data_IF_248525204886
#
_entry.id   IF_248525204886
#
_cell.length_a   1.000
_cell.length_b   1.000
_cell.length_c   1.000
_cell.angle_alpha   90.00
_cell.angle_beta   90.00
_cell.angle_gamma   90.00
#
_symmetry.space_group_name_H-M   'P 1'
#
loop_
_entity.id
_entity.type
_entity.pdbx_description
1 polymer ?
#
# COMPACT_ATOMS: atom_id res chain seq x y z
N UNK A 1 -41.40 0.70 48.71
CA UNK A 1 -41.68 0.72 47.15
C UNK A 1 -40.33 0.60 46.62
N UNK A 2 -39.73 -0.95 45.89
CA UNK A 2 -38.24 -1.13 45.47
C UNK A 2 -38.09 -0.71 43.88
N UNK A 3 -37.63 0.21 43.71
CA UNK A 3 -37.43 0.42 42.26
C UNK A 3 -37.16 -1.03 41.09
N UNK A 4 -37.96 -0.67 40.09
CA UNK A 4 -37.67 -1.71 39.21
C UNK A 4 -36.69 -1.71 38.36
N UNK A 5 -35.57 -3.05 38.98
CA UNK A 5 -34.76 -3.63 38.26
C UNK A 5 -34.41 -3.48 37.02
N UNK A 6 -34.26 -2.66 36.27
CA UNK A 6 -33.93 -3.29 34.71
C UNK A 6 -33.83 -4.29 34.32
N UNK A 7 -35.02 -4.77 33.36
CA UNK A 7 -35.00 -5.85 32.97
C UNK A 7 -33.38 -5.99 31.80
N UNK A 8 -33.02 -7.54 31.97
CA UNK A 8 -32.02 -7.59 31.01
C UNK A 8 -32.40 -7.66 29.67
N UNK A 9 -33.52 -7.36 29.47
CA UNK A 9 -33.63 -7.06 27.71
C UNK A 9 -33.21 -5.74 27.52
N UNK A 10 -33.75 -4.61 28.47
CA UNK A 10 -33.01 -3.23 28.63
C UNK A 10 -31.63 -2.95 28.65
N UNK A 11 -30.78 -3.41 29.56
CA UNK A 11 -29.72 -3.37 29.41
C UNK A 11 -29.04 -3.89 27.93
N UNK A 12 -30.00 -5.00 27.32
CA UNK A 12 -29.07 -5.81 25.95
C UNK A 12 -29.15 -4.07 24.92
N UNK A 13 -30.52 -4.25 25.12
CA UNK A 13 -30.72 -2.57 23.90
C UNK A 13 -30.08 -2.07 24.08
N UNK A 14 -29.76 -1.13 25.70
CA UNK A 14 -29.13 0.38 25.40
C UNK A 14 -27.96 -0.25 25.62
N UNK A 15 -26.74 -1.48 25.37
CA UNK A 15 -26.02 -2.07 24.87
C UNK A 15 -25.78 -1.83 23.15
N UNK A 16 -26.48 -2.17 22.38
CA UNK A 16 -26.67 -2.60 21.08
C UNK A 16 -26.78 -1.21 20.92
N UNK A 17 -27.77 0.07 21.37
CA UNK A 17 -27.66 0.92 21.14
C UNK A 17 -26.39 1.94 20.86
N UNK A 18 -25.62 2.16 22.03
CA UNK A 18 -24.50 2.25 22.47
C UNK A 18 -23.26 2.19 21.51
N UNK A 19 -23.21 0.51 21.51
CA UNK A 19 -22.72 -0.15 20.45
C UNK A 19 -22.93 0.40 18.78
N UNK A 20 -23.77 0.65 18.25
CA UNK A 20 -24.35 1.12 16.99
C UNK A 20 -23.82 3.01 16.80
N UNK A 21 -23.83 3.35 18.13
CA UNK A 21 -23.80 4.86 17.93
C UNK A 21 -22.38 4.76 18.00
N UNK A 22 -21.41 4.21 18.96
CA UNK A 22 -19.65 4.20 18.50
C UNK A 22 -19.11 4.00 16.74
N UNK A 23 -20.11 2.56 16.25
CA UNK A 23 -19.58 2.17 15.17
C UNK A 23 -20.29 3.17 14.05
N UNK A 24 -21.35 4.04 14.27
CA UNK A 24 -21.37 5.29 13.55
C UNK A 24 -20.52 6.54 13.80
N UNK A 25 -20.16 6.67 14.10
CA UNK A 25 -19.30 7.91 14.65
C UNK A 25 -17.92 7.48 14.31
N UNK A 26 -17.15 6.19 14.50
CA UNK A 26 -15.83 5.76 13.96
C UNK A 26 -16.07 5.45 11.90
N UNK A 27 -17.28 5.20 11.55
CA UNK A 27 -18.00 5.61 10.06
C UNK A 27 -17.35 6.66 9.88
N UNK A 28 -17.93 7.82 10.35
CA UNK A 28 -18.11 8.58 9.88
C UNK A 28 -16.49 9.92 9.83
N UNK A 29 -15.97 9.33 10.89
CA UNK A 29 -14.28 9.86 10.82
C UNK A 29 -14.03 8.83 9.93
N UNK A 30 -13.63 7.76 9.67
CA UNK A 30 -13.15 7.36 8.54
C UNK A 30 -13.63 7.71 7.09
N UNK A 31 -15.36 8.68 7.03
CA UNK A 31 -15.75 8.85 5.93
C UNK A 31 -14.75 10.36 5.66
N UNK A 32 -14.40 11.09 6.70
CA UNK A 32 -13.59 12.10 6.87
C UNK A 32 -12.47 12.22 6.30
N UNK A 33 -11.67 11.10 7.02
CA UNK A 33 -10.34 11.02 6.75
C UNK A 33 -10.15 10.45 5.37
N UNK A 34 -11.18 9.74 4.74
CA UNK A 34 -10.61 9.00 3.20
C UNK A 34 -11.16 10.25 2.14
N UNK A 35 -12.12 11.07 2.54
CA UNK A 35 -12.84 12.13 1.31
C UNK A 35 -11.35 13.56 1.67
N UNK A 36 -10.71 13.63 2.76
CA UNK A 36 -9.49 14.53 3.29
C UNK A 36 -8.38 13.81 2.12
N UNK A 37 -8.41 12.72 2.15
CA UNK A 37 -6.97 12.11 2.04
C UNK A 37 -6.93 11.99 0.06
N UNK A 38 -8.57 11.78 -0.43
CA UNK A 38 -8.69 11.51 -1.97
C UNK A 38 -8.44 13.10 -2.17
N UNK A 39 -9.22 14.13 -1.79
CA UNK A 39 -9.25 15.35 -2.24
C UNK A 39 -6.99 15.68 -2.23
N UNK A 40 -6.49 15.60 -1.22
CA UNK A 40 -5.22 15.74 -1.26
C UNK A 40 -4.35 15.13 -2.27
N UNK A 41 -4.72 13.96 -2.15
CA UNK A 41 -4.05 13.29 -3.52
C UNK A 41 -4.29 14.01 -4.97
N UNK A 42 -6.04 13.75 -5.05
CA UNK A 42 -6.09 14.97 -6.14
C UNK A 42 -5.47 16.35 -6.28
N UNK A 43 -5.07 17.22 -5.56
CA UNK A 43 -4.53 18.46 -5.44
C UNK A 43 -2.90 18.13 -5.86
N UNK A 44 -2.76 17.09 -5.22
CA UNK A 44 -0.96 16.64 -6.22
C UNK A 44 -0.70 16.49 -7.42
N UNK A 45 -2.08 15.54 -7.55
CA UNK A 45 -2.41 15.29 -9.13
C UNK A 45 -2.64 16.32 -10.28
N UNK A 46 -3.53 17.20 -9.46
CA UNK A 46 -3.77 18.36 -10.24
C UNK A 46 -2.89 19.49 -10.34
N UNK A 47 -1.87 19.48 -9.15
CA UNK A 47 -0.98 20.66 -9.81
C UNK A 47 0.78 19.73 -10.20
N UNK A 48 0.98 18.71 -10.07
CA UNK A 48 2.75 17.63 -9.98
C UNK A 48 1.74 16.73 -11.32
N UNK A 49 0.70 16.29 -11.68
CA UNK A 49 0.41 15.51 -12.92
C UNK A 49 0.97 15.87 -14.43
N UNK A 50 0.62 17.46 -14.90
CA UNK A 50 0.50 17.46 -16.24
C UNK A 50 2.45 17.79 -16.03
N UNK A 51 3.52 18.20 -15.20
CA UNK A 51 4.26 18.57 -14.64
C UNK A 51 4.77 17.11 -14.91
N UNK A 52 5.07 16.15 -14.14
CA UNK A 52 6.10 14.57 -14.04
C UNK A 52 5.38 14.18 -15.41
N UNK A 53 4.22 13.92 -16.26
CA UNK A 53 3.68 13.50 -17.67
C UNK A 53 4.99 14.32 -18.61
N UNK A 54 4.81 15.77 -18.43
CA UNK A 54 5.60 16.17 -19.20
C UNK A 54 7.27 16.08 -19.37
N UNK A 55 7.86 15.86 -18.12
CA UNK A 55 9.18 15.61 -17.74
C UNK A 55 9.67 14.14 -18.39
N UNK A 56 8.64 13.01 -18.39
CA UNK A 56 8.43 11.93 -18.67
C UNK A 56 8.56 11.58 -19.91
N UNK A 57 7.77 12.75 -20.96
CA UNK A 57 7.68 12.63 -22.39
C UNK A 57 9.11 13.29 -23.09
N UNK A 58 9.51 14.48 -22.10
CA UNK A 58 10.75 15.23 -22.09
C UNK A 58 12.31 14.25 -22.21
N UNK A 59 12.19 13.74 -21.07
CA UNK A 59 13.14 12.60 -21.12
C UNK A 59 13.27 11.66 -22.17
N UNK A 60 12.04 10.91 -22.14
CA UNK A 60 12.05 10.04 -23.50
C UNK A 60 12.52 11.22 -24.96
N UNK A 61 11.90 11.93 -25.05
CA UNK A 61 12.84 12.69 -26.31
C UNK A 61 13.74 12.76 -26.20
N UNK A 62 14.77 13.08 -25.17
CA UNK A 62 16.15 13.52 -25.18
C UNK A 62 17.02 11.90 -25.53
N UNK A 63 16.64 10.88 -24.53
CA UNK A 63 16.94 9.23 -25.03
C UNK A 63 16.87 9.21 -26.45
N UNK A 64 15.40 9.45 -27.18
CA UNK A 64 15.49 8.99 -28.70
C UNK A 64 16.55 10.23 -29.45
N UNK A 65 16.77 11.61 -28.91
CA UNK A 65 17.65 12.23 -29.32
C UNK A 65 19.72 11.71 -29.36
N UNK A 66 19.77 11.33 -27.97
CA UNK A 66 21.05 10.93 -27.86
C UNK A 66 21.44 9.45 -28.59
N UNK A 67 20.11 8.79 -28.79
CA UNK A 67 20.14 7.45 -30.22
C UNK A 67 20.83 7.76 -31.15
N UNK A 68 19.62 9.03 -31.58
CA UNK A 68 19.94 9.17 -33.13
C UNK A 68 21.53 10.21 -33.34
N UNK A 69 22.09 10.66 -31.95
CA UNK A 69 22.90 11.20 -32.03
C UNK A 69 23.88 10.34 -32.23
N UNK A 70 24.09 9.54 -31.64
CA UNK A 70 25.18 8.43 -31.35
C UNK A 70 25.14 7.28 -32.26
N UNK A 71 23.71 7.31 -33.39
CA UNK A 71 23.87 6.66 -34.57
C UNK A 71 23.77 7.46 -35.58
N UNK A 72 24.66 8.81 -35.72
CA UNK A 72 24.81 9.75 -36.58
C UNK A 72 26.50 9.55 -36.73
N UNK A 73 26.96 8.81 -35.73
CA UNK A 73 28.33 8.87 -35.47
C UNK A 73 28.72 7.36 -35.70
N UNK A 74 28.24 6.35 -35.38
CA UNK A 74 28.56 5.27 -35.45
C UNK A 74 27.49 4.16 -36.68
N UNK A 75 26.90 5.41 -37.43
CA UNK A 75 26.50 4.51 -38.46
C UNK A 75 25.18 3.59 -38.39
N UNK A 76 25.25 3.01 -37.16
CA UNK A 76 23.65 1.96 -36.85
C UNK A 76 23.06 2.53 -35.87
N UNK A 77 21.62 2.57 -35.73
CA UNK A 77 20.69 3.00 -35.04
C UNK A 77 20.75 2.14 -33.66
N UNK A 78 20.16 0.47 -34.33
CA UNK A 78 20.42 -0.70 -33.47
C UNK A 78 21.55 -0.30 -32.14
N UNK A 79 22.46 -0.44 -32.62
CA UNK A 79 23.90 -0.33 -31.66
C UNK A 79 23.57 1.24 -30.80
N UNK A 80 23.40 1.91 -31.51
CA UNK A 80 23.48 3.20 -30.99
C UNK A 80 22.55 3.26 -29.82
N UNK A 81 21.21 2.23 -30.11
CA UNK A 81 19.92 2.18 -28.90
C UNK A 81 20.12 1.36 -27.96
N UNK A 82 21.05 0.06 -28.33
CA UNK A 82 21.42 -0.83 -27.48
C UNK A 82 22.56 0.04 -26.27
N UNK A 83 23.46 0.83 -26.80
CA UNK A 83 24.94 1.97 -25.69
C UNK A 83 23.87 2.47 -25.07
N UNK A 84 22.60 2.97 -25.26
CA UNK A 84 22.03 4.06 -24.71
C UNK A 84 21.35 3.59 -24.11
N UNK A 85 20.33 3.09 -24.32
CA UNK A 85 19.02 2.19 -23.75
C UNK A 85 19.52 1.25 -22.57
N UNK A 86 20.32 0.39 -22.65
CA UNK A 86 21.33 -0.35 -21.68
C UNK A 86 21.03 0.02 -20.41
N UNK A 87 21.98 0.92 -19.98
CA UNK A 87 21.95 1.57 -18.72
C UNK A 87 20.53 1.75 -18.16
N UNK A 88 19.15 2.38 -19.08
CA UNK A 88 18.70 3.14 -18.29
C UNK A 88 17.58 1.45 -18.24
N UNK A 89 17.71 0.41 -18.88
CA UNK A 89 17.47 -0.26 -18.55
C UNK A 89 17.62 -1.62 -17.59
N UNK A 90 18.80 -1.49 -17.20
CA UNK A 90 19.55 -2.28 -16.60
C UNK A 90 19.44 -1.61 -14.81
N UNK A 91 19.30 -0.29 -14.93
CA UNK A 91 18.74 0.76 -13.99
C UNK A 91 17.32 0.42 -13.42
N UNK A 92 16.55 0.32 -14.42
CA UNK A 92 15.09 -0.14 -14.31
C UNK A 92 14.55 -1.26 -13.53
N UNK A 93 15.45 -2.49 -14.11
CA UNK A 93 15.41 -3.26 -13.92
C UNK A 93 15.77 -3.72 -12.43
N UNK A 94 16.61 -2.98 -12.02
CA UNK A 94 17.45 -3.21 -10.44
C UNK A 94 16.47 -2.17 -9.65
N UNK A 95 15.88 -1.31 -9.82
CA UNK A 95 14.77 -0.42 -8.96
C UNK A 95 13.55 -1.23 -8.77
N UNK A 96 13.12 -1.89 -9.81
CA UNK A 96 11.93 -2.71 -9.83
C UNK A 96 12.30 -3.72 -9.12
N UNK A 97 13.26 -4.66 -9.15
CA UNK A 97 13.83 -5.86 -8.27
C UNK A 97 13.90 -5.25 -6.70
N UNK A 98 14.23 -4.30 -6.07
CA UNK A 98 14.24 -3.59 -4.82
C UNK A 98 12.93 -2.97 -4.46
N UNK A 99 11.91 -2.91 -5.61
CA UNK A 99 10.74 -2.48 -5.11
C UNK A 99 9.88 -3.41 -4.79
N UNK A 100 10.13 -4.61 -5.74
CA UNK A 100 9.20 -5.76 -5.39
C UNK A 100 9.82 -6.09 -4.00
N UNK A 101 11.24 -6.70 -3.75
CA UNK A 101 11.40 -6.74 -2.83
C UNK A 101 11.34 -6.04 -0.98
N UNK A 102 11.07 -4.72 -1.21
CA UNK A 102 10.35 -4.37 -0.48
C UNK A 102 8.44 -4.75 -0.16
N UNK A 103 8.16 -4.68 -1.21
CA UNK A 103 6.77 -4.91 -1.18
C UNK A 103 6.49 -6.39 -0.81
N UNK A 104 7.54 -7.50 -0.82
CA UNK A 104 7.40 -8.60 -0.55
C UNK A 104 7.78 -8.70 1.27
N UNK A 105 8.69 -7.78 2.22
CA UNK A 105 8.59 -7.84 3.20
C UNK A 105 7.53 -7.00 3.99
N UNK A 106 6.74 -6.44 3.57
CA UNK A 106 5.88 -6.06 4.02
C UNK A 106 4.18 -6.19 3.86
N UNK A 107 3.82 -7.59 3.39
CA UNK A 107 2.87 -8.64 3.16
C UNK A 107 3.37 -9.76 3.19
N UNK A 108 3.90 -10.67 3.70
CA UNK A 108 3.80 -12.14 3.38
C UNK A 108 3.57 -13.14 4.58
N UNK A 109 3.99 -12.88 5.63
CA UNK A 109 4.08 -13.50 7.29
C UNK A 109 3.91 -12.75 7.91
N UNK A 110 2.95 -12.56 9.12
CA UNK A 110 2.74 -12.19 10.18
C UNK A 110 3.53 -13.10 11.09
N UNK A 111 4.77 -12.95 11.52
CA UNK A 111 5.73 -13.32 12.25
C UNK A 111 5.18 -13.58 13.55
N UNK A 112 4.18 -13.31 14.34
CA UNK A 112 3.16 -13.02 15.65
C UNK A 112 3.06 -14.94 15.50
N UNK A 113 1.89 -15.38 14.46
CA UNK A 113 0.98 -16.23 14.04
C UNK A 113 1.91 -17.60 14.89
N UNK A 114 3.17 -18.03 14.65
CA UNK A 114 3.84 -19.41 14.52
C UNK A 114 4.38 -19.01 16.09
N UNK A 115 4.73 -18.08 16.56
CA UNK A 115 4.91 -17.52 18.17
C UNK A 115 3.80 -18.25 19.12
N UNK A 116 2.98 -18.05 18.80
CA UNK A 116 1.27 -18.19 19.65
C UNK A 116 0.55 -19.79 18.95
N UNK A 117 0.70 -20.63 17.76
CA UNK A 117 0.44 -21.75 17.51
C UNK A 117 1.74 -22.98 18.50
N UNK A 118 2.67 -22.29 18.61
CA UNK A 118 3.65 -23.11 19.06
C UNK A 118 3.56 -23.02 20.80
N UNK A 119 2.95 -22.13 21.39
CA UNK A 119 2.57 -21.89 23.17
C UNK A 119 1.35 -23.07 23.02
N UNK A 120 0.25 -22.77 22.30
CA UNK A 120 -1.26 -22.98 22.32
C UNK A 120 -1.03 -24.69 22.27
N UNK A 121 0.17 -25.24 21.47
CA UNK A 121 0.36 -26.60 21.22
C UNK A 121 0.88 -27.05 22.43
N UNK A 122 1.58 -26.53 23.42
CA UNK A 122 2.49 -26.88 24.65
C UNK A 122 1.37 -26.44 25.66
N UNK A 123 0.31 -25.66 25.35
CA UNK A 123 -1.08 -26.44 26.39
C UNK A 123 -1.46 -26.85 26.63
N UNK A 124 -2.05 -26.67 25.21
CA UNK A 124 -3.07 -28.04 24.86
C UNK A 124 -2.36 -29.44 25.70
N UNK A 125 -1.27 -29.83 25.34
CA UNK A 125 -0.79 -31.04 25.25
C UNK A 125 -0.48 -31.20 26.97
N UNK A 126 -0.22 -30.57 27.66
CA UNK A 126 -0.26 -30.40 29.02
C UNK A 126 -1.53 -30.49 29.93
N UNK A 127 -2.86 -31.07 29.54
CA UNK A 127 -4.23 -30.41 30.04
C UNK A 127 -4.76 -31.92 29.39
N UNK A 128 -3.72 -33.01 29.07
CA UNK A 128 -4.14 -34.17 29.05
C UNK A 128 -4.12 -35.41 29.75
N UNK A 129 -3.02 -35.15 30.94
CA UNK A 129 -2.83 -35.91 32.11
C UNK A 129 -3.27 -35.71 33.43
N UNK A 130 -4.46 -34.96 33.69
CA UNK A 130 -5.45 -34.83 34.76
C UNK A 130 -6.46 -35.70 34.75
#
# INVERSE_FOLDING_TARGET
MAPPTPSLGRLISEGLRHGGDLVGQELELMRRETDGNIRAILGVFACFGTAVILLVAALAMVLVALVKGLAALIGSEILAALIVGAPFAAVALILMMLGLRRMDRSNLLPRRFERQIEKDAALMTGRNDD
#
